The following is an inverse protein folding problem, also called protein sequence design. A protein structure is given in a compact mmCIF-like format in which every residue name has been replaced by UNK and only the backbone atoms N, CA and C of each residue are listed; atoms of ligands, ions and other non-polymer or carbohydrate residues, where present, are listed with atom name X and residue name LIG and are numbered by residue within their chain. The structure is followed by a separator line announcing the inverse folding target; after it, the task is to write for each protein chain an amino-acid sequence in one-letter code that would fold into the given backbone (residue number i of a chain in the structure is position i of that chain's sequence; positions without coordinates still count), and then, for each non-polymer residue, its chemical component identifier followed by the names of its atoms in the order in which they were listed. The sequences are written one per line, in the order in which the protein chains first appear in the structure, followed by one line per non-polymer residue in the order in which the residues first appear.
data_IF_789414500112
#
_entry.id   IF_789414500112
#
_cell.length_a   1.000
_cell.length_b   1.000
_cell.length_c   1.000
_cell.angle_alpha   90.00
_cell.angle_beta   90.00
_cell.angle_gamma   90.00
#
_symmetry.space_group_name_H-M   'P 1'
#
loop_
_entity.id
_entity.type
_entity.pdbx_description
1 polymer ?
#
# COMPACT_ATOMS: atom_id res chain seq x y z
N UNK A 1 16.26 22.81 10.08
CA UNK A 1 15.21 23.83 9.25
C UNK A 1 14.00 23.02 9.77
N UNK A 2 13.25 24.49 10.08
CA UNK A 2 11.72 24.37 10.31
C UNK A 2 11.03 24.47 8.39
N UNK A 3 10.49 23.54 8.69
CA UNK A 3 9.90 23.61 7.18
C UNK A 3 8.64 24.07 7.09
N UNK A 4 8.12 24.88 6.26
CA UNK A 4 6.42 25.75 6.49
C UNK A 4 5.80 24.92 5.91
N UNK A 5 4.94 24.19 6.63
CA UNK A 5 3.76 23.64 5.89
C UNK A 5 2.86 24.22 4.62
N UNK A 6 3.00 25.27 4.48
CA UNK A 6 2.00 25.92 3.74
C UNK A 6 3.13 25.85 2.27
N UNK A 7 4.59 25.75 2.39
CA UNK A 7 5.49 25.85 1.40
C UNK A 7 5.51 24.26 0.66
N UNK A 8 5.10 23.19 1.99
CA UNK A 8 5.11 21.91 1.35
C UNK A 8 3.88 21.45 0.62
N UNK A 9 2.51 22.06 1.02
CA UNK A 9 1.19 22.06 0.29
C UNK A 9 1.41 22.84 -1.36
N UNK A 10 2.29 24.06 -1.07
CA UNK A 10 2.00 24.75 -2.39
C UNK A 10 3.24 23.89 -3.13
N UNK A 11 4.17 23.01 -3.05
CA UNK A 11 5.26 21.98 -3.97
C UNK A 11 4.55 21.02 -4.28
N UNK A 12 3.57 20.73 -3.40
CA UNK A 12 2.47 19.12 -3.79
C UNK A 12 2.20 19.83 -5.03
N UNK A 13 1.94 21.18 -4.94
CA UNK A 13 0.61 21.40 -6.14
C UNK A 13 1.15 21.12 -7.66
N UNK A 14 2.28 21.20 -7.97
CA UNK A 14 3.23 20.85 -9.08
C UNK A 14 2.74 20.17 -9.61
N UNK A 15 2.57 20.20 -11.10
CA UNK A 15 2.50 18.85 -11.74
C UNK A 15 3.27 17.75 -11.82
N UNK A 16 4.79 18.31 -11.79
CA UNK A 16 6.06 17.37 -11.40
C UNK A 16 6.33 16.78 -9.95
N UNK A 17 5.42 16.84 -9.01
CA UNK A 17 5.47 16.75 -7.54
C UNK A 17 5.41 15.27 -7.24
N UNK A 18 4.87 14.34 -8.57
CA UNK A 18 4.57 12.76 -8.27
C UNK A 18 5.87 12.24 -7.35
N UNK A 19 7.18 12.26 -7.21
CA UNK A 19 8.35 11.84 -6.46
C UNK A 19 8.36 12.13 -5.46
N UNK A 20 7.82 13.83 -4.95
CA UNK A 20 7.86 14.12 -3.82
C UNK A 20 6.43 13.89 -2.85
N UNK A 21 5.77 13.31 -3.53
CA UNK A 21 4.35 12.88 -3.02
C UNK A 21 4.86 11.90 -2.39
N UNK A 22 5.56 10.83 -3.60
CA UNK A 22 5.45 9.51 -3.22
C UNK A 22 6.45 9.73 -1.48
N UNK A 23 7.47 10.67 -1.65
CA UNK A 23 8.77 10.38 -0.53
C UNK A 23 8.33 10.82 0.44
N UNK A 24 7.41 11.59 0.77
CA UNK A 24 6.71 12.04 1.80
C UNK A 24 5.74 10.96 2.47
N UNK A 25 4.78 10.22 2.20
CA UNK A 25 4.30 9.00 2.19
C UNK A 25 5.07 7.91 2.67
N UNK A 26 5.86 8.15 2.22
CA UNK A 26 7.09 6.39 2.30
C UNK A 26 7.48 7.04 3.87
N UNK A 27 8.39 8.64 4.06
CA UNK A 27 8.87 8.89 5.37
C UNK A 27 7.71 9.03 6.58
N UNK A 28 6.55 9.56 6.44
CA UNK A 28 5.34 9.67 7.08
C UNK A 28 5.24 8.11 7.49
N UNK A 29 5.19 6.57 6.98
CA UNK A 29 5.29 5.80 7.35
C UNK A 29 6.54 5.15 7.79
N UNK A 30 7.35 5.44 7.64
CA UNK A 30 8.68 5.02 8.10
C UNK A 30 8.81 5.74 9.64
N UNK A 31 8.19 6.56 9.73
CA UNK A 31 7.93 7.69 11.39
C UNK A 31 7.42 6.85 12.07
N UNK A 32 6.26 5.58 11.68
CA UNK A 32 5.45 5.31 12.30
C UNK A 32 6.10 3.74 13.08
N UNK A 33 7.39 3.43 12.15
CA UNK A 33 7.92 2.08 12.62
C UNK A 33 9.13 2.54 14.09
N UNK A 34 8.72 1.71 14.73
CA UNK A 34 9.33 2.01 16.37
C UNK A 34 10.65 1.38 16.03
N UNK A 35 11.25 0.64 14.52
CA UNK A 35 12.36 0.19 14.60
C UNK A 35 13.75 1.46 13.37
N UNK A 36 12.53 2.38 12.75
CA UNK A 36 12.73 3.40 12.18
C UNK A 36 13.56 4.59 13.35
N UNK A 37 14.45 4.28 13.87
CA UNK A 37 14.94 5.14 15.41
C UNK A 37 16.14 6.49 14.40
N UNK A 38 16.71 7.12 15.21
CA UNK A 38 17.44 8.23 14.89
C UNK A 38 18.47 7.68 14.34
N UNK A 39 19.20 6.71 14.56
CA UNK A 39 20.60 6.79 13.63
C UNK A 39 20.43 6.23 12.23
N UNK A 40 19.01 5.41 11.65
CA UNK A 40 18.69 5.19 10.53
C UNK A 40 18.40 6.70 9.91
N UNK A 41 17.62 7.66 10.58
CA UNK A 41 17.01 9.02 9.99
C UNK A 41 18.56 10.11 9.87
N UNK A 42 19.36 9.57 10.54
CA UNK A 42 20.75 10.05 10.34
C UNK A 42 21.41 9.83 9.32
N UNK A 43 21.27 8.58 8.79
CA UNK A 43 21.69 7.91 7.19
C UNK A 43 21.07 8.68 5.53
N UNK A 44 19.61 8.54 6.54
CA UNK A 44 18.74 9.15 5.14
C UNK A 44 19.20 10.59 5.15
N UNK A 45 19.24 11.58 6.31
CA UNK A 45 19.89 12.98 5.77
C UNK A 45 21.14 13.22 5.12
N UNK A 46 22.00 11.98 5.15
CA UNK A 46 23.67 12.22 5.00
C UNK A 46 23.39 11.69 3.32
N UNK A 47 22.47 11.04 3.23
CA UNK A 47 22.61 10.41 1.28
C UNK A 47 21.39 11.56 1.15
N UNK A 48 20.68 12.05 1.51
CA UNK A 48 19.89 13.82 0.81
C UNK A 48 20.87 14.71 0.74
N UNK A 49 21.99 15.08 1.31
CA UNK A 49 23.24 15.74 1.94
C UNK A 49 23.66 15.46 0.30
N UNK A 50 24.30 14.88 0.75
CA UNK A 50 25.47 13.89 -0.52
C UNK A 50 24.82 14.11 -2.22
N UNK A 51 23.63 14.18 -2.30
CA UNK A 51 23.19 14.35 -3.90
C UNK A 51 23.09 12.92 -4.32
N UNK A 52 23.56 11.48 -3.88
CA UNK A 52 23.59 10.66 -4.57
C UNK A 52 23.40 9.04 -3.71
N UNK A 53 22.79 8.40 -3.80
CA UNK A 53 22.78 6.89 -3.58
C UNK A 53 23.98 6.09 -4.17
N UNK A 54 25.34 5.33 -2.98
CA UNK A 54 25.92 4.45 -3.41
C UNK A 54 25.35 3.17 -4.26
N UNK A 55 26.22 2.91 -5.43
CA UNK A 55 25.22 1.87 -5.94
C UNK A 55 24.67 0.53 -5.43
N UNK A 56 26.01 -0.23 -4.62
CA UNK A 56 25.81 -1.44 -3.79
C UNK A 56 24.86 -0.79 -2.63
N UNK A 57 24.51 0.10 -1.98
CA UNK A 57 23.46 0.61 -1.13
C UNK A 57 21.97 0.54 -1.90
N UNK A 58 22.07 0.88 -3.15
CA UNK A 58 20.82 0.92 -4.12
C UNK A 58 20.60 -1.19 -4.08
N UNK A 59 21.61 -1.34 -4.31
CA UNK A 59 21.23 -2.50 -4.97
C UNK A 59 20.96 -3.70 -3.52
N UNK A 60 21.33 -3.76 -2.91
CA UNK A 60 20.50 -4.38 -1.12
C UNK A 60 19.84 -3.49 -0.85
N UNK A 61 19.07 -2.43 -0.96
CA UNK A 61 17.79 -2.24 -1.05
C UNK A 61 16.99 -3.07 -1.68
N UNK A 62 17.24 -2.64 -3.36
CA UNK A 62 16.04 -3.28 -3.90
C UNK A 62 16.21 -4.92 -3.96
N UNK A 63 17.42 -5.87 -3.61
CA UNK A 63 16.66 -7.08 -3.36
C UNK A 63 16.53 -7.28 -1.94
N UNK A 64 16.26 -6.17 -0.55
CA UNK A 64 15.47 -6.68 0.06
C UNK A 64 14.37 -6.66 0.03
N UNK A 65 14.27 -5.24 -0.69
CA UNK A 65 12.07 -5.15 -1.43
C UNK A 65 11.99 -5.88 -1.98
N UNK A 66 12.69 -6.81 -2.91
CA UNK A 66 12.01 -8.02 -3.82
C UNK A 66 11.55 -8.79 -2.94
N UNK A 67 12.92 -9.12 -1.92
CA UNK A 67 12.15 -10.44 -0.43
C UNK A 67 11.04 -10.16 0.09
N UNK A 68 11.14 -9.13 0.49
CA UNK A 68 9.54 -8.73 1.13
C UNK A 68 8.51 -8.82 0.53
N UNK A 69 8.23 -7.99 -1.33
CA UNK A 69 7.17 -8.41 -1.37
C UNK A 69 6.89 -9.95 -2.42
N UNK A 70 8.05 -10.81 -2.35
CA UNK A 70 7.90 -12.30 -1.92
C UNK A 70 7.50 -12.97 -1.03
N UNK A 71 7.62 -12.50 0.05
CA UNK A 71 7.41 -12.91 1.60
C UNK A 71 5.42 -12.21 1.21
N UNK A 72 5.17 -11.52 1.03
CA UNK A 72 4.29 -10.91 1.19
C UNK A 72 2.98 -11.61 0.17
N UNK A 73 3.37 -11.47 -1.23
CA UNK A 73 2.77 -12.54 -2.17
C UNK A 73 2.45 -14.33 -1.30
N UNK A 74 3.53 -14.72 -0.61
CA UNK A 74 3.18 -16.05 -0.23
C UNK A 74 2.38 -16.02 0.85
N UNK A 75 2.28 -15.10 2.34
CA UNK A 75 1.36 -14.93 2.58
C UNK A 75 -0.13 -14.73 2.30
N UNK A 76 -0.37 -13.77 1.26
CA UNK A 76 -1.52 -13.50 0.50
C UNK A 76 -2.29 -14.88 -0.20
N UNK A 77 -1.40 -16.02 -0.56
CA UNK A 77 -1.51 -17.21 -0.98
C UNK A 77 -2.05 -18.06 -0.05
N UNK A 78 -1.80 -18.35 1.42
CA UNK A 78 -1.87 -18.57 2.71
C UNK A 78 -3.42 -18.33 2.75
N UNK A 79 -3.31 -16.92 3.02
CA UNK A 79 -4.99 -16.52 3.64
C UNK A 79 -6.07 -15.98 2.45
N UNK A 80 -5.77 -16.56 1.09
CA UNK A 80 -6.87 -16.66 0.55
C UNK A 80 -7.70 -17.73 0.79
N UNK A 81 -8.47 -18.53 1.52
CA UNK A 81 -9.40 -19.30 1.93
C UNK A 81 -10.07 -19.39 0.47
N UNK A 82 -10.16 -20.47 0.16
CA UNK A 82 -10.76 -21.46 -1.28
C UNK A 82 -12.24 -20.84 -0.52
N UNK A 83 -13.15 -19.70 -1.89
CA UNK A 83 -14.23 -19.53 -1.78
C UNK A 83 -15.21 -20.88 -1.56
N UNK A 84 -16.22 -20.89 -0.40
CA UNK A 84 -17.33 -21.78 0.05
C UNK A 84 -17.96 -22.36 -1.25
N UNK A 85 -17.60 -23.18 -2.10
CA UNK A 85 -18.44 -23.76 -3.11
C UNK A 85 -20.01 -23.19 -3.09
N UNK A 86 -20.26 -22.80 -4.46
CA UNK A 86 -21.64 -21.83 -4.36
C UNK A 86 -22.57 -22.87 -3.93
N UNK A 87 -23.74 -21.99 -2.72
CA UNK A 87 -24.83 -23.44 -2.25
C UNK A 87 -25.44 -23.91 -3.03
N UNK A 88 -25.85 -25.49 -3.27
CA UNK A 88 -26.41 -25.82 -4.17
C UNK A 88 -28.11 -25.22 -4.35
N UNK A 89 -28.14 -25.00 -5.60
CA UNK A 89 -29.64 -24.56 -6.17
C UNK A 89 -30.75 -24.07 -5.23
N UNK A 90 -31.27 -23.83 -4.68
CA UNK A 90 -32.34 -23.76 -3.56
C UNK A 90 -33.87 -24.21 -3.96
N UNK A 91 -34.24 -25.77 -4.08
CA UNK A 91 -35.49 -26.37 -4.25
C UNK A 91 -36.48 -25.40 -4.68
N UNK A 92 -37.23 -25.70 -6.31
CA UNK A 92 -37.67 -24.86 -6.70
C UNK A 92 -39.06 -25.01 -5.95
N UNK A 93 -39.85 -23.90 -5.75
CA UNK A 93 -40.99 -23.26 -4.86
C UNK A 93 -41.92 -23.39 -6.06
N UNK A 94 -43.20 -24.11 -5.21
CA UNK A 94 -44.10 -24.22 -6.10
C UNK A 94 -44.74 -23.17 -6.37
N UNK A 95 -45.37 -22.89 -7.53
CA UNK A 95 -46.15 -21.78 -8.40
C UNK A 95 -47.60 -21.72 -8.10
N UNK A 96 -48.44 -20.61 -6.76
CA UNK A 96 -49.20 -20.88 -6.62
C UNK A 96 -49.98 -20.01 -7.67
N UNK A 97 -51.19 -20.26 -8.86
CA UNK A 97 -51.84 -19.69 -9.49
C UNK A 97 -53.27 -18.95 -8.59
N UNK A 98 -52.92 -18.13 -9.49
CA UNK A 98 -54.05 -17.36 -8.37
C UNK A 98 -55.42 -17.64 -9.43
N UNK A 99 -56.77 -18.12 -9.04
CA UNK A 99 -57.79 -18.16 -9.75
C UNK A 99 -58.64 -16.87 -9.35
N UNK A 100 -58.57 -16.34 -10.82
CA UNK A 100 -59.37 -14.99 -10.32
C UNK A 100 -61.22 -16.06 -10.89
N UNK A 101 -61.99 -15.45 -10.16
CA UNK A 101 -63.85 -16.18 -10.62
C UNK A 101 -64.04 -15.00 -11.14
N UNK A 102 -64.58 -14.74 -12.48
CA UNK A 102 -65.17 -13.37 -12.87
C UNK A 102 -66.65 -14.28 -13.31
N UNK A 103 -67.27 -13.92 -12.12
CA UNK A 103 -69.07 -13.88 -12.70
C UNK A 103 -69.52 -12.91 -11.40
#
# INVERSE_FOLDING_TARGET
MKVSTNELLLALRAPNSGWLAALICALDEAMQDPDFAEPQREMVRSLLDAGSVPHAVAQAANERLTRFEETVKDLHSLLVIPEPEAPAAPPARPKLTLCVTAA
#
